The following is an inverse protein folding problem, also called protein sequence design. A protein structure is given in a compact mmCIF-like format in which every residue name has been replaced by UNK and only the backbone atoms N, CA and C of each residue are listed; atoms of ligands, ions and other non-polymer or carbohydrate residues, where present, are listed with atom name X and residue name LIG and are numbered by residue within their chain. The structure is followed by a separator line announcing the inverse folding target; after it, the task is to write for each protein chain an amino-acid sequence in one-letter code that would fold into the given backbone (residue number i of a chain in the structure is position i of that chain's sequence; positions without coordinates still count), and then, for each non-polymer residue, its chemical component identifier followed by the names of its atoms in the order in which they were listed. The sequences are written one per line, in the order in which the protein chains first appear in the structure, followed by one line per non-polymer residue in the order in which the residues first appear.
data_IF_716344703401
#
_entry.id   IF_716344703401
#
_cell.length_a   1.000
_cell.length_b   1.000
_cell.length_c   1.000
_cell.angle_alpha   90.00
_cell.angle_beta   90.00
_cell.angle_gamma   90.00
#
_symmetry.space_group_name_H-M   'P 1'
#
loop_
_entity.id
_entity.type
_entity.pdbx_description
1 polymer ?
#
# COMPACT_ATOMS: atom_id res chain seq x y z
N UNK A 1 42.01 -6.63 2.06
CA UNK A 1 40.94 -5.99 1.04
C UNK A 1 40.66 -5.63 2.56
N UNK A 2 39.91 -4.46 2.72
CA UNK A 2 39.04 -3.97 3.65
C UNK A 2 37.75 -3.85 3.11
N UNK A 3 37.29 -5.12 3.85
CA UNK A 3 35.40 -5.28 3.20
C UNK A 3 34.89 -4.12 3.20
N UNK A 4 34.55 -3.29 2.24
CA UNK A 4 33.89 -2.36 2.49
C UNK A 4 32.20 -2.68 3.02
N UNK A 5 32.35 -2.17 4.20
CA UNK A 5 31.42 -1.86 5.23
C UNK A 5 29.64 -2.16 4.56
N UNK A 6 29.18 -2.90 4.02
CA UNK A 6 27.94 -2.84 3.00
C UNK A 6 26.54 -3.07 4.22
N UNK A 7 25.99 -1.83 3.58
CA UNK A 7 25.11 -1.35 4.81
C UNK A 7 23.51 -1.90 3.97
N UNK A 8 22.49 -3.02 4.52
CA UNK A 8 21.51 -3.49 4.04
C UNK A 8 20.53 -2.45 3.20
N UNK A 9 20.10 -1.46 4.49
CA UNK A 9 19.78 -0.74 4.40
C UNK A 9 19.52 0.54 3.57
N UNK A 10 20.93 1.01 3.11
CA UNK A 10 21.24 1.63 2.17
C UNK A 10 21.19 0.84 0.49
N UNK A 11 21.32 -0.50 0.32
CA UNK A 11 21.07 -1.30 -0.56
C UNK A 11 19.75 -1.26 -0.83
N UNK A 12 18.47 -1.34 0.07
CA UNK A 12 17.56 -1.04 -0.01
C UNK A 12 16.64 -0.21 -0.80
N UNK A 13 17.34 1.00 -0.24
CA UNK A 13 17.07 1.87 -0.87
C UNK A 13 17.44 2.38 -2.07
N UNK A 14 19.18 2.31 -2.47
CA UNK A 14 19.59 2.37 -3.82
C UNK A 14 18.77 1.22 -4.66
N UNK A 15 18.23 0.37 -4.33
CA UNK A 15 17.72 -0.99 -5.46
C UNK A 15 16.30 -0.30 -6.08
N UNK A 16 15.53 0.60 -5.34
CA UNK A 16 14.43 1.25 -5.81
C UNK A 16 14.68 2.77 -6.50
N UNK A 17 15.96 3.34 -5.68
CA UNK A 17 15.88 5.08 -6.34
C UNK A 17 16.41 5.03 -7.85
N UNK A 18 17.66 3.38 -7.75
CA UNK A 18 17.73 3.36 -9.18
C UNK A 18 16.34 2.84 -10.58
N UNK A 19 16.04 1.87 -9.69
CA UNK A 19 14.57 2.31 -11.02
C UNK A 19 13.53 3.77 -10.73
N UNK A 20 13.41 4.11 -10.19
CA UNK A 20 12.91 5.23 -10.13
C UNK A 20 13.58 6.32 -10.59
N UNK A 21 15.34 6.58 -10.89
CA UNK A 21 15.91 7.29 -11.72
C UNK A 21 15.91 7.22 -13.27
N UNK A 22 15.83 5.82 -13.52
CA UNK A 22 15.10 4.97 -14.79
C UNK A 22 14.32 6.09 -15.63
N UNK A 23 13.00 5.40 -14.06
CA UNK A 23 11.33 6.12 -15.05
C UNK A 23 11.62 7.49 -15.03
N UNK A 24 12.19 8.37 -14.37
CA UNK A 24 11.97 9.99 -14.44
C UNK A 24 12.79 10.05 -15.51
N UNK A 25 13.89 9.87 -15.98
CA UNK A 25 14.87 10.17 -17.18
C UNK A 25 13.91 9.86 -18.07
N UNK A 26 13.06 8.20 -18.22
CA UNK A 26 12.27 8.36 -19.99
C UNK A 26 10.83 9.23 -19.51
N UNK A 27 10.34 9.20 -18.37
CA UNK A 27 9.22 9.88 -18.01
C UNK A 27 9.61 11.58 -18.96
N UNK A 28 10.94 12.11 -18.03
CA UNK A 28 11.17 13.78 -18.95
C UNK A 28 11.66 13.56 -20.17
N UNK A 29 11.84 12.68 -20.76
CA UNK A 29 11.75 12.56 -22.41
C UNK A 29 10.92 12.97 -23.17
N UNK A 30 9.70 12.28 -22.84
CA UNK A 30 8.45 12.82 -23.26
C UNK A 30 7.67 13.59 -23.28
N UNK A 31 7.10 13.50 -24.14
CA UNK A 31 6.39 15.16 -24.40
C UNK A 31 4.86 15.16 -23.85
N UNK A 32 4.39 13.71 -22.74
CA UNK A 32 3.77 14.37 -21.55
C UNK A 32 4.61 13.51 -20.38
N UNK A 33 5.54 14.49 -19.75
CA UNK A 33 6.05 13.42 -18.46
C UNK A 33 5.24 12.68 -17.69
N UNK A 34 4.14 13.69 -17.08
CA UNK A 34 3.37 12.62 -15.86
C UNK A 34 2.65 12.00 -16.74
N UNK A 35 2.01 11.74 -17.79
CA UNK A 35 1.36 10.73 -18.35
C UNK A 35 2.52 8.99 -18.21
N UNK A 36 3.55 9.61 -18.98
CA UNK A 36 4.68 8.37 -19.10
C UNK A 36 5.03 8.27 -18.18
N UNK A 37 5.32 8.87 -16.87
CA UNK A 37 5.44 8.60 -15.54
C UNK A 37 4.69 7.50 -14.97
N UNK A 38 3.10 8.13 -15.17
CA UNK A 38 2.08 7.08 -14.53
C UNK A 38 1.86 5.85 -15.81
N UNK A 39 2.12 6.00 -16.46
CA UNK A 39 1.78 4.09 -18.12
C UNK A 39 3.00 3.50 -17.31
N UNK A 40 3.73 4.65 -16.42
CA UNK A 40 5.13 3.34 -16.06
C UNK A 40 4.85 2.68 -15.10
N UNK A 41 5.71 1.82 -14.38
CA UNK A 41 5.88 1.31 -13.20
C UNK A 41 6.30 2.20 -11.94
N UNK A 42 6.36 3.57 -12.26
CA UNK A 42 6.61 4.46 -11.17
C UNK A 42 5.80 4.08 -9.53
N UNK A 43 4.76 3.94 -9.75
CA UNK A 43 3.71 3.46 -8.72
C UNK A 43 4.50 2.96 -7.19
N UNK A 44 4.49 1.50 -7.72
CA UNK A 44 5.05 0.49 -7.44
C UNK A 44 6.53 0.76 -6.44
N UNK A 45 7.29 1.75 -7.35
CA UNK A 45 8.41 1.70 -6.85
C UNK A 45 9.00 2.89 -5.55
N UNK A 46 8.14 3.95 -5.85
CA UNK A 46 7.76 5.47 -4.63
C UNK A 46 6.82 4.38 -3.62
N UNK A 47 5.63 3.74 -3.88
CA UNK A 47 5.36 2.76 -2.63
C UNK A 47 6.36 2.42 -1.99
N UNK A 48 7.45 1.86 -2.76
CA UNK A 48 8.30 0.66 -2.09
C UNK A 48 9.08 1.54 -1.13
N UNK A 49 9.75 3.22 -1.70
CA UNK A 49 10.86 4.05 -1.29
C UNK A 49 9.70 4.74 0.08
N UNK A 50 8.19 4.81 -0.14
CA UNK A 50 7.70 5.57 0.88
C UNK A 50 7.76 4.21 2.03
N UNK A 51 7.40 2.77 1.40
CA UNK A 51 7.27 2.00 3.21
C UNK A 51 8.94 2.00 3.20
N UNK A 52 10.09 2.00 2.73
CA UNK A 52 11.57 2.14 3.62
C UNK A 52 11.51 3.17 4.09
N UNK A 53 10.67 4.61 3.42
CA UNK A 53 11.33 5.32 4.57
C UNK A 53 10.49 5.55 6.13
N UNK A 54 8.91 4.76 6.07
CA UNK A 54 8.29 4.72 6.67
C UNK A 54 9.26 3.64 8.41
N UNK A 55 9.91 2.75 7.89
CA UNK A 55 10.64 2.22 8.41
C UNK A 55 11.83 2.69 9.03
N UNK A 56 12.24 3.31 8.11
CA UNK A 56 13.91 3.88 8.28
C UNK A 56 13.76 5.51 9.17
N UNK A 57 12.37 5.81 9.00
CA UNK A 57 12.25 6.93 10.52
C UNK A 57 12.60 6.62 11.69
N UNK A 58 12.12 5.24 12.02
CA UNK A 58 12.15 5.03 13.78
C UNK A 58 13.13 4.20 13.94
N UNK A 59 13.84 4.01 12.64
CA UNK A 59 15.59 3.29 13.04
C UNK A 59 16.87 4.08 13.31
N UNK A 60 16.60 5.59 12.41
CA UNK A 60 17.12 6.83 12.13
C UNK A 60 17.42 8.20 12.75
N UNK A 61 17.99 8.96 11.58
CA UNK A 61 17.52 10.21 11.72
C UNK A 61 16.25 10.52 11.45
N UNK A 62 15.25 10.52 12.61
CA UNK A 62 13.49 10.89 12.17
C UNK A 62 13.02 11.76 11.26
N UNK A 63 13.51 13.09 11.64
CA UNK A 63 13.64 13.96 10.54
C UNK A 63 14.29 14.26 8.83
N UNK A 64 14.67 13.15 8.91
CA UNK A 64 15.76 13.20 7.36
C UNK A 64 14.57 12.40 6.76
N UNK A 65 14.34 11.04 7.38
CA UNK A 65 13.32 10.21 6.53
C UNK A 65 11.95 10.47 6.42
N UNK A 66 11.40 11.49 7.60
CA UNK A 66 10.21 11.74 7.43
C UNK A 66 9.84 12.79 5.64
N UNK A 67 11.03 13.78 5.87
CA UNK A 67 11.18 14.77 4.43
C UNK A 67 11.18 13.24 3.37
N UNK A 68 11.72 12.52 3.53
CA UNK A 68 11.59 11.42 2.30
C UNK A 68 10.79 10.72 2.33
N UNK A 69 10.12 9.94 3.07
CA UNK A 69 8.90 9.89 3.69
C UNK A 69 7.53 10.37 2.55
N UNK A 70 7.42 11.60 3.14
CA UNK A 70 6.52 12.69 2.66
C UNK A 70 6.72 12.81 0.72
N UNK A 71 7.96 13.07 0.63
CA UNK A 71 8.26 13.38 -0.67
C UNK A 71 7.69 12.28 -1.86
N UNK A 72 8.00 10.81 -1.25
CA UNK A 72 7.20 9.58 -1.96
C UNK A 72 6.42 9.06 -2.03
N UNK A 73 5.64 9.41 -0.67
CA UNK A 73 4.10 9.76 -0.43
C UNK A 73 3.44 10.59 -1.68
N UNK A 74 4.20 12.10 -1.72
CA UNK A 74 3.13 12.40 -2.37
C UNK A 74 3.33 12.55 -4.03
N UNK A 75 4.02 11.52 -4.18
CA UNK A 75 4.00 11.02 -5.49
C UNK A 75 3.30 10.04 -5.26
N UNK A 76 3.06 9.14 -4.80
CA UNK A 76 2.19 7.60 -4.70
C UNK A 76 0.63 8.29 -4.41
N UNK A 77 0.34 9.36 -3.77
CA UNK A 77 -0.94 9.51 -3.63
C UNK A 77 -1.03 10.39 -5.04
N UNK A 78 -0.47 10.80 -5.42
CA UNK A 78 -0.99 11.45 -6.51
C UNK A 78 -1.05 10.15 -7.96
N UNK A 79 0.05 9.67 -7.94
CA UNK A 79 -0.11 8.17 -9.09
C UNK A 79 -1.64 7.62 -8.43
N UNK A 80 -2.08 7.42 -6.99
CA UNK A 80 -3.22 7.07 -7.01
C UNK A 80 -4.36 7.34 -6.77
N UNK A 81 -4.64 8.53 -7.16
CA UNK A 81 -5.56 9.50 -7.63
C UNK A 81 -5.85 9.57 -9.47
N UNK A 82 -4.75 9.04 -9.98
CA UNK A 82 -5.14 9.13 -11.10
C UNK A 82 -5.61 7.71 -11.99
N UNK A 83 -4.91 6.45 -10.63
CA UNK A 83 -5.59 5.54 -10.97
C UNK A 83 -6.72 5.39 -10.84
N UNK A 84 -7.32 5.74 -9.62
CA UNK A 84 -8.61 5.60 -9.13
C UNK A 84 -9.96 6.00 -9.97
N UNK A 85 -9.16 7.30 -10.71
CA UNK A 85 -10.12 7.48 -11.99
C UNK A 85 -10.25 6.95 -13.38
N UNK A 86 -8.85 6.82 -13.82
CA UNK A 86 -8.85 5.58 -14.63
C UNK A 86 -9.78 4.23 -15.25
N UNK A 87 -9.49 3.65 -13.51
CA UNK A 87 -10.50 2.36 -13.22
C UNK A 87 -11.50 2.32 -13.44
N UNK A 88 -12.25 3.72 -13.09
CA UNK A 88 -13.81 3.57 -13.01
C UNK A 88 -14.29 4.18 -14.15
N UNK A 89 -13.68 5.07 -15.16
CA UNK A 89 -13.64 5.22 -16.56
C UNK A 89 -13.54 3.59 -17.14
N UNK A 90 -12.64 3.00 -16.98
CA UNK A 90 -12.76 1.47 -17.84
C UNK A 90 -13.61 0.96 -17.72
N UNK A 91 -14.19 0.73 -15.94
CA UNK A 91 -14.92 0.12 -15.54
C UNK A 91 -16.69 0.71 -16.50
N UNK A 92 -16.45 2.13 -16.33
CA UNK A 92 -18.02 2.06 -16.67
C UNK A 92 -18.00 2.61 -18.20
N UNK A 93 -17.24 2.42 -19.33
CA UNK A 93 -17.11 2.84 -20.60
C UNK A 93 -17.58 1.29 -21.10
N UNK A 94 -17.50 0.41 -20.36
CA UNK A 94 -18.04 -1.11 -21.25
C UNK A 94 -19.36 -1.91 -20.21
N UNK A 95 -20.24 -0.61 -19.86
CA UNK A 95 -21.50 -0.67 -19.33
C UNK A 95 -22.14 -0.39 -19.91
N UNK A 96 -23.27 -1.34 -20.28
CA UNK A 96 -24.22 -0.84 -21.71
C UNK A 96 -25.43 0.59 -20.96
N UNK A 97 -25.37 1.74 -21.89
CA UNK A 97 -26.57 3.08 -21.30
C UNK A 97 -25.53 3.41 -20.41
N UNK A 98 -24.53 3.27 -19.90
CA UNK A 98 -23.96 4.12 -18.83
C UNK A 98 -24.01 5.49 -19.39
N UNK A 99 -24.41 6.61 -18.44
CA UNK A 99 -24.99 8.13 -18.77
C UNK A 99 -23.51 8.89 -19.40
N UNK A 100 -23.50 9.52 -20.49
CA UNK A 100 -22.51 9.88 -20.57
C UNK A 100 -21.71 11.13 -19.98
N UNK A 101 -22.85 12.25 -19.64
CA UNK A 101 -22.36 13.26 -18.62
C UNK A 101 -21.62 12.89 -17.33
N UNK A 102 -22.00 11.76 -16.81
CA UNK A 102 -21.13 11.32 -15.59
C UNK A 102 -19.76 10.68 -16.21
N UNK A 103 -19.73 9.79 -17.38
CA UNK A 103 -18.23 9.40 -17.88
C UNK A 103 -17.26 10.57 -17.70
N UNK A 104 -17.43 11.64 -18.80
CA UNK A 104 -17.18 12.55 -19.09
C UNK A 104 -16.89 13.82 -17.74
N UNK A 105 -17.60 13.38 -17.15
CA UNK A 105 -17.32 14.40 -15.35
C UNK A 105 -15.81 13.33 -15.06
N UNK A 106 -15.92 12.13 -15.09
CA UNK A 106 -14.69 11.70 -14.01
C UNK A 106 -13.49 11.46 -15.54
N UNK A 107 -13.92 11.56 -16.74
CA UNK A 107 -12.56 11.94 -17.45
C UNK A 107 -12.10 13.30 -17.54
N UNK A 108 -12.95 14.04 -17.02
CA UNK A 108 -12.32 15.34 -16.21
C UNK A 108 -11.27 15.54 -15.19
N UNK A 109 -11.81 14.83 -14.34
CA UNK A 109 -11.26 14.80 -12.97
C UNK A 109 -9.76 13.88 -13.31
N UNK A 110 -9.99 13.09 -13.75
CA UNK A 110 -9.01 12.02 -14.50
C UNK A 110 -7.64 12.93 -15.17
N UNK A 111 -8.10 14.02 -15.96
CA UNK A 111 -7.31 14.88 -16.57
C UNK A 111 -6.53 15.84 -15.71
N UNK A 112 -7.22 16.36 -14.68
CA UNK A 112 -7.07 17.23 -13.82
C UNK A 112 -5.87 16.67 -12.92
N UNK A 113 -6.27 15.07 -12.62
CA UNK A 113 -4.83 14.54 -11.83
C UNK A 113 -3.90 14.51 -12.52
N UNK A 114 -3.63 13.76 -14.29
CA UNK A 114 -2.50 14.29 -14.71
C UNK A 114 -1.50 15.52 -14.36
N UNK A 115 -2.61 16.91 -14.69
CA UNK A 115 -2.09 18.02 -15.15
C UNK A 115 -1.59 18.68 -13.22
N UNK A 116 -2.24 17.67 -12.53
CA UNK A 116 -1.41 17.69 -10.95
C UNK A 116 -0.19 17.20 -10.74
N UNK A 117 -0.04 16.26 -11.46
CA UNK A 117 1.05 14.85 -11.33
C UNK A 117 2.55 15.72 -11.85
N UNK A 118 1.96 16.90 -13.13
CA UNK A 118 2.91 17.32 -13.82
C UNK A 118 3.90 18.37 -12.99
N UNK A 119 2.58 19.29 -12.35
CA UNK A 119 3.23 20.48 -11.55
C UNK A 119 3.95 19.75 -10.49
N UNK A 120 3.64 18.57 -9.43
CA UNK A 120 4.42 18.07 -8.41
C UNK A 120 5.61 17.66 -9.35
N UNK A 121 5.53 17.01 -10.26
CA UNK A 121 7.30 16.94 -11.18
C UNK A 121 7.82 17.87 -11.23
N UNK A 122 7.50 19.01 -11.94
CA UNK A 122 8.26 20.08 -11.79
C UNK A 122 8.73 21.02 -10.86
N UNK A 123 7.57 21.41 -9.83
CA UNK A 123 8.03 22.53 -8.55
C UNK A 123 8.67 21.57 -7.89
N UNK A 124 8.23 20.32 -7.82
CA UNK A 124 9.46 19.53 -6.73
C UNK A 124 10.83 19.35 -7.21
N UNK A 125 10.85 19.47 -8.53
CA UNK A 125 12.08 19.49 -9.20
C UNK A 125 12.26 17.67 -9.23
N UNK A 126 11.48 17.02 -9.14
CA UNK A 126 12.03 15.36 -10.08
C UNK A 126 12.17 15.17 -11.12
N UNK A 127 11.59 16.05 -12.13
CA UNK A 127 12.06 16.42 -13.35
C UNK A 127 12.46 17.63 -13.09
N UNK A 128 13.62 17.85 -13.88
CA UNK A 128 14.60 18.87 -14.35
C UNK A 128 15.96 18.61 -15.15
N UNK A 129 16.90 19.29 -15.53
CA UNK A 129 17.82 19.13 -16.27
C UNK A 129 18.73 18.21 -15.44
N UNK A 130 18.99 18.42 -14.05
CA UNK A 130 20.03 17.94 -13.25
C UNK A 130 19.47 16.65 -11.84
N UNK A 131 18.41 15.87 -12.41
CA UNK A 131 17.20 15.56 -11.29
C UNK A 131 17.51 15.88 -9.66
N UNK A 132 17.12 17.15 -9.49
CA UNK A 132 17.45 17.95 -8.39
C UNK A 132 16.88 16.92 -7.16
N UNK A 133 15.91 17.27 -6.90
CA UNK A 133 14.86 15.70 -5.80
C UNK A 133 15.82 14.34 -5.78
N UNK A 134 16.18 13.97 -6.60
CA UNK A 134 16.33 12.70 -6.41
C UNK A 134 18.23 12.80 -6.14
N UNK A 135 18.92 13.59 -6.37
CA UNK A 135 19.98 13.76 -5.88
C UNK A 135 20.45 14.10 -4.84
N UNK A 136 19.27 15.35 -4.38
CA UNK A 136 19.01 15.54 -2.80
C UNK A 136 19.10 13.98 -1.99
N UNK A 137 17.99 13.19 -2.37
CA UNK A 137 17.73 12.22 -1.77
C UNK A 137 18.69 10.95 -1.62
N UNK A 138 19.44 10.82 -2.41
CA UNK A 138 20.76 10.48 -2.71
C UNK A 138 21.98 10.72 -1.91
N UNK A 139 21.94 11.95 -1.75
CA UNK A 139 23.33 12.34 -0.87
C UNK A 139 22.15 12.14 0.22
N UNK A 140 21.37 12.61 0.62
CA UNK A 140 20.53 12.55 2.55
C UNK A 140 21.06 10.66 3.08
N UNK A 141 20.74 9.77 1.69
CA UNK A 141 21.11 8.47 2.05
C UNK A 141 22.67 8.58 2.56
N UNK A 142 23.21 8.58 1.49
CA UNK A 142 24.93 8.46 1.52
C UNK A 142 25.30 8.93 3.09
N UNK A 143 24.59 10.01 3.04
CA UNK A 143 25.45 10.97 4.49
C UNK A 143 24.38 10.38 5.71
N UNK A 144 23.65 8.97 5.92
CA UNK A 144 22.84 8.68 6.95
C UNK A 144 24.03 7.51 7.75
N UNK A 145 24.37 7.91 8.91
CA UNK A 145 24.97 6.69 9.54
C UNK A 145 24.41 5.05 9.93
N UNK A 146 24.94 4.26 8.68
CA UNK A 146 23.86 3.01 8.51
C UNK A 146 24.45 2.13 9.33
N UNK A 147 23.46 1.41 9.83
CA UNK A 147 23.93 -0.02 10.96
C UNK A 147 24.39 -0.56 10.59
N UNK A 148 25.33 -1.71 10.65
CA UNK A 148 25.63 -3.42 10.59
C UNK A 148 24.47 -4.16 10.24
N UNK A 149 24.16 -5.06 9.59
CA UNK A 149 23.64 -6.37 9.12
C UNK A 149 22.61 -6.18 10.18
N UNK A 150 23.32 -7.03 11.61
CA UNK A 150 22.71 -7.64 12.62
C UNK A 150 21.63 -6.11 13.37
N UNK A 151 22.58 -5.34 14.01
CA UNK A 151 22.21 -4.04 14.21
C UNK A 151 20.83 -3.36 13.60
N UNK A 152 20.66 -3.51 12.26
CA UNK A 152 19.40 -3.29 11.52
C UNK A 152 18.23 -4.07 11.48
N UNK A 153 19.01 -5.35 11.39
CA UNK A 153 17.80 -6.69 11.68
C UNK A 153 17.22 -6.69 13.03
N UNK A 154 17.76 -6.51 14.01
CA UNK A 154 17.28 -6.52 15.53
C UNK A 154 16.21 -5.16 15.42
N UNK A 155 16.81 -4.23 14.87
CA UNK A 155 15.94 -2.98 14.97
C UNK A 155 14.43 -2.92 14.11
N UNK A 156 14.35 -3.59 13.06
CA UNK A 156 13.58 -3.83 12.22
C UNK A 156 12.51 -4.56 12.52
N UNK A 157 13.30 -6.14 13.47
CA UNK A 157 12.78 -6.60 13.93
C UNK A 157 11.42 -5.53 15.58
N UNK A 158 12.06 -4.70 16.26
CA UNK A 158 11.30 -4.11 17.08
C UNK A 158 10.17 -3.29 16.73
N UNK A 159 10.98 -2.21 14.92
CA UNK A 159 10.39 -1.44 14.63
C UNK A 159 8.55 -2.67 13.92
N UNK A 160 8.48 -3.82 13.85
CA UNK A 160 7.38 -4.62 12.94
C UNK A 160 6.61 -5.03 14.64
N UNK A 161 7.24 -5.44 15.09
CA UNK A 161 6.50 -5.80 16.79
C UNK A 161 5.76 -4.27 17.55
N UNK A 162 6.35 -3.09 17.28
CA UNK A 162 5.61 -1.88 17.55
C UNK A 162 4.72 -1.26 16.64
N UNK A 163 4.71 -1.86 15.45
CA UNK A 163 3.72 -2.01 14.28
C UNK A 163 2.10 -2.70 14.71
N UNK A 164 2.74 -3.78 15.27
CA UNK A 164 1.53 -4.32 15.24
C UNK A 164 1.05 -4.34 16.85
N UNK A 165 1.57 -4.03 17.69
CA UNK A 165 0.78 -3.52 19.21
C UNK A 165 0.46 -2.29 18.61
N UNK A 166 0.48 -1.10 17.43
CA UNK A 166 -0.31 -0.07 17.52
C UNK A 166 -1.63 -0.54 16.97
N UNK A 167 -1.68 -1.56 15.95
CA UNK A 167 -3.14 -2.07 15.30
C UNK A 167 -3.68 -2.90 16.20
N UNK A 168 -2.97 -3.42 17.26
CA UNK A 168 -4.13 -4.28 18.18
C UNK A 168 -4.76 -3.19 19.47
N UNK A 169 -4.02 -2.34 19.66
CA UNK A 169 -4.24 -1.22 20.27
C UNK A 169 -5.18 -0.77 19.78
N UNK A 170 -5.06 0.00 18.63
CA UNK A 170 -6.31 0.99 18.00
C UNK A 170 -7.41 0.10 17.57
N UNK A 171 -6.91 -1.43 17.61
CA UNK A 171 -8.35 -2.02 17.45
C UNK A 171 -8.86 -2.42 19.14
N UNK A 172 -8.30 -2.67 20.18
CA UNK A 172 -8.96 -2.66 21.06
C UNK A 172 -9.62 -1.55 22.09
N UNK A 173 -8.74 -0.30 21.64
CA UNK A 173 -9.44 0.93 22.20
C UNK A 173 -10.53 1.20 21.48
N UNK A 174 -11.16 0.94 20.26
CA UNK A 174 -12.00 1.11 19.51
C UNK A 174 -11.78 2.06 18.37
N UNK A 175 -10.84 3.14 18.23
CA UNK A 175 -10.22 3.63 17.29
C UNK A 175 -10.76 3.15 15.81
N UNK A 176 -10.47 1.97 15.57
CA UNK A 176 -11.18 1.49 14.78
C UNK A 176 -12.72 1.54 14.44
N UNK A 177 -13.02 2.06 13.90
CA UNK A 177 -14.98 2.28 13.77
C UNK A 177 -14.99 1.92 12.58
N UNK A 178 -15.52 0.21 12.92
CA UNK A 178 -16.36 -0.53 11.67
C UNK A 178 -17.87 -0.47 11.41
N UNK A 179 -18.59 1.14 12.41
CA UNK A 179 -19.76 1.19 11.56
C UNK A 179 -18.87 2.61 10.32
N UNK A 180 -18.02 2.99 10.07
CA UNK A 180 -17.54 4.10 9.32
C UNK A 180 -16.45 2.74 8.00
N UNK A 181 -16.91 2.88 6.78
CA UNK A 181 -16.34 2.31 6.00
C UNK A 181 -14.95 3.17 5.85
N UNK A 182 -14.34 4.16 5.98
CA UNK A 182 -13.15 4.66 5.78
C UNK A 182 -12.17 4.57 6.76
N UNK A 183 -13.07 4.93 8.21
CA UNK A 183 -12.07 5.13 9.38
C UNK A 183 -12.02 3.64 10.04
N UNK A 184 -12.66 2.78 9.90
CA UNK A 184 -12.97 1.36 10.38
C UNK A 184 -12.69 0.99 8.98
N UNK A 185 -13.07 0.27 8.29
CA UNK A 185 -13.04 -1.11 7.57
C UNK A 185 -11.54 -0.41 6.40
N UNK A 186 -11.27 0.51 5.54
CA UNK A 186 -10.47 0.82 5.19
C UNK A 186 -9.04 1.31 6.19
N UNK A 187 -9.56 2.06 7.34
CA UNK A 187 -8.37 1.88 7.78
C UNK A 187 -7.50 0.98 8.54
N UNK A 188 -8.41 -0.29 8.94
CA UNK A 188 -7.97 -1.71 9.67
C UNK A 188 -7.12 -2.33 8.59
N UNK A 189 -7.64 -2.44 7.32
CA UNK A 189 -7.16 -3.11 6.25
C UNK A 189 -5.83 -2.49 5.94
N UNK A 190 -5.88 -1.04 5.80
CA UNK A 190 -5.04 -0.09 5.50
C UNK A 190 -3.46 -0.32 6.46
N UNK A 191 -3.74 -0.55 7.73
CA UNK A 191 -2.51 -1.09 8.73
C UNK A 191 -2.34 -2.34 8.53
N UNK A 192 -2.78 -3.51 8.48
CA UNK A 192 -2.52 -4.88 8.18
C UNK A 192 -1.59 -4.94 7.15
N UNK A 193 -2.06 -3.87 5.96
CA UNK A 193 -1.64 -4.35 4.71
C UNK A 193 0.00 -4.12 5.08
N UNK A 194 0.61 -3.11 6.02
CA UNK A 194 1.78 -2.48 6.07
C UNK A 194 2.22 -3.44 6.37
N UNK A 195 2.50 -4.53 7.10
CA UNK A 195 3.03 -5.98 7.58
C UNK A 195 3.52 -6.42 6.38
N UNK A 196 2.27 -7.12 5.50
CA UNK A 196 2.93 -7.51 3.99
C UNK A 196 3.89 -6.78 3.35
N UNK A 197 3.84 -5.67 2.78
CA UNK A 197 4.62 -4.69 2.02
C UNK A 197 5.94 -4.42 2.93
N UNK A 198 6.03 -4.25 4.05
CA UNK A 198 7.31 -4.61 4.68
C UNK A 198 7.95 -5.81 4.14
N UNK A 199 7.18 -6.79 4.52
CA UNK A 199 8.42 -7.75 3.88
C UNK A 199 8.39 -8.04 2.93
N UNK A 200 8.01 -7.40 1.54
CA UNK A 200 8.46 -7.16 0.34
C UNK A 200 9.41 -6.25 0.37
N UNK A 201 9.41 -5.11 0.31
CA UNK A 201 10.46 -4.04 0.94
C UNK A 201 11.61 -4.39 1.26
N UNK A 202 11.89 -5.01 2.44
CA UNK A 202 12.95 -5.66 3.38
C UNK A 202 13.88 -6.54 2.61
N UNK A 203 13.48 -6.59 1.23
CA UNK A 203 14.40 -7.55 0.04
C UNK A 203 14.95 -8.92 0.50
N UNK A 204 13.88 -9.80 1.22
CA UNK A 204 14.42 -10.72 1.63
C UNK A 204 14.57 -11.16 3.26
N UNK A 205 15.12 -9.89 3.85
CA UNK A 205 15.06 -10.41 5.46
C UNK A 205 13.75 -10.83 6.09
N UNK A 206 12.54 -10.99 5.57
CA UNK A 206 11.38 -11.59 5.73
C UNK A 206 11.34 -12.96 5.30
N UNK A 207 11.39 -14.00 5.91
CA UNK A 207 10.96 -15.33 4.97
C UNK A 207 9.90 -15.98 5.77
N UNK A 208 9.16 -16.75 4.66
CA UNK A 208 8.22 -17.67 5.21
C UNK A 208 8.51 -18.93 5.47
N UNK A 209 8.28 -19.56 6.79
CA UNK A 209 8.65 -20.72 7.13
C UNK A 209 7.46 -21.64 7.15
N UNK A 210 7.16 -22.53 6.61
CA UNK A 210 6.01 -23.47 7.04
C UNK A 210 6.16 -23.77 8.28
N UNK A 211 4.82 -24.29 9.14
CA UNK A 211 4.36 -24.87 10.35
C UNK A 211 4.19 -25.93 10.54
N UNK A 212 5.01 -27.00 11.23
CA UNK A 212 4.93 -28.26 11.19
C UNK A 212 3.14 -28.95 11.24
N UNK A 213 2.74 -28.27 11.80
CA UNK A 213 0.93 -29.33 11.74
C UNK A 213 0.11 -27.68 11.68
N UNK A 214 -0.47 -27.28 10.52
CA UNK A 214 -1.75 -25.97 10.29
C UNK A 214 -2.89 -26.81 11.14
N UNK A 215 -3.22 -26.02 12.16
CA UNK A 215 -3.68 -25.54 12.82
C UNK A 215 -5.76 -25.65 12.05
N UNK A 216 -6.65 -26.37 12.58
CA UNK A 216 -7.94 -26.08 12.26
C UNK A 216 -8.53 -24.71 11.69
N UNK A 217 -8.26 -24.09 12.90
CA UNK A 217 -8.71 -22.47 12.37
C UNK A 217 -8.11 -21.69 11.27
N UNK A 218 -7.19 -21.97 11.12
CA UNK A 218 -5.94 -21.43 9.72
C UNK A 218 -6.83 -22.07 8.48
N UNK A 219 -6.91 -23.24 8.47
CA UNK A 219 -7.40 -24.22 7.09
C UNK A 219 -7.76 -22.99 6.12
N UNK A 220 -9.21 -22.63 6.57
CA UNK A 220 -9.68 -21.19 5.94
C UNK A 220 -9.16 -19.97 4.83
N UNK A 221 -7.79 -20.06 5.22
CA UNK A 221 -6.98 -18.84 4.78
C UNK A 221 -6.05 -19.74 4.00
N UNK A 222 -6.27 -21.10 3.92
CA UNK A 222 -5.09 -21.52 3.03
C UNK A 222 -5.74 -21.75 1.41
N UNK A 223 -6.48 -20.81 0.70
CA UNK A 223 -7.09 -20.94 -0.58
C UNK A 223 -6.05 -21.00 -1.25
N UNK A 224 -6.44 -21.77 -3.04
CA UNK A 224 -5.44 -21.17 -4.09
C UNK A 224 -5.32 -20.29 -4.59
N UNK A 225 -6.17 -19.07 -4.20
CA UNK A 225 -5.94 -17.71 -4.50
C UNK A 225 -4.84 -17.12 -3.71
N UNK A 226 -5.11 -17.41 -2.28
CA UNK A 226 -3.96 -16.82 -1.18
C UNK A 226 -2.72 -17.90 -1.17
N UNK A 227 -2.88 -19.08 -1.52
CA UNK A 227 -0.92 -19.89 -2.12
C UNK A 227 -0.38 -19.13 -3.07
N UNK A 228 -0.39 -18.76 -3.73
CA UNK A 228 -0.59 -18.34 -5.50
C UNK A 228 -0.31 -16.70 -5.52
N UNK A 229 -1.00 -16.34 -4.59
CA UNK A 229 -0.86 -14.53 -4.65
C UNK A 229 0.87 -14.11 -4.84
N UNK A 230 1.03 -13.21 -5.65
CA UNK A 230 2.08 -12.91 -6.15
C UNK A 230 2.56 -12.27 -5.21
N UNK A 231 1.82 -11.27 -4.18
CA UNK A 231 2.16 -10.78 -3.00
C UNK A 231 2.61 -11.57 -1.76
N UNK A 232 2.51 -12.79 -1.83
CA UNK A 232 2.78 -14.19 -0.74
C UNK A 232 4.60 -14.47 -1.44
N UNK A 233 4.91 -14.30 -2.08
CA UNK A 233 6.56 -14.76 -3.18
C UNK A 233 6.77 -13.67 -2.57
N UNK A 234 7.89 -13.78 -1.60
CA UNK A 234 8.44 -12.78 -0.51
C UNK A 234 10.04 -13.26 -1.78
N UNK A 235 10.72 -12.00 -1.80
CA UNK A 235 12.22 -11.99 -2.11
C UNK A 235 13.23 -12.96 -1.54
N UNK A 236 14.14 -14.06 -2.28
CA UNK A 236 15.00 -14.47 -1.58
C UNK A 236 16.15 -14.13 -0.79
N UNK A 237 15.88 -15.10 0.56
CA UNK A 237 17.07 -13.95 1.91
C UNK A 237 18.94 -14.14 1.14
N UNK A 238 18.80 -12.61 1.63
CA UNK A 238 20.59 -12.59 1.23
C UNK A 238 21.33 -13.11 1.83
N UNK A 239 22.74 -13.15 1.30
CA UNK A 239 23.88 -14.06 1.92
C UNK A 239 24.40 -13.41 3.00
N UNK A 240 24.48 -14.09 3.95
CA UNK A 240 25.28 -13.37 5.13
C UNK A 240 24.30 -12.79 5.75
N UNK A 241 22.70 -12.59 5.80
CA UNK A 241 22.23 -11.54 6.43
C UNK A 241 21.30 -12.86 7.14
N UNK A 242 20.88 -13.12 8.56
CA UNK A 242 19.98 -13.95 9.13
C UNK A 242 18.70 -13.58 8.87
N UNK A 243 17.88 -14.27 8.44
CA UNK A 243 16.00 -14.08 8.38
C UNK A 243 15.23 -13.74 9.54
N UNK A 244 14.78 -12.91 9.64
CA UNK A 244 13.48 -13.13 10.45
C UNK A 244 12.36 -14.07 9.82
N UNK A 245 12.13 -15.29 10.68
CA UNK A 245 11.15 -15.77 9.74
C UNK A 245 9.39 -15.63 10.18
N UNK A 246 8.61 -15.75 9.71
CA UNK A 246 6.98 -15.59 10.37
C UNK A 246 6.53 -17.03 9.13
N UNK A 247 5.40 -17.53 10.69
CA UNK A 247 4.95 -18.69 9.74
C UNK A 247 4.10 -18.24 8.53
N UNK A 248 4.13 -19.70 7.56
CA UNK A 248 3.45 -19.38 6.51
C UNK A 248 1.85 -19.14 6.36
N UNK A 249 1.29 -20.02 7.78
CA UNK A 249 -0.45 -19.94 7.74
C UNK A 249 -1.08 -18.82 8.36
N UNK A 250 -0.03 -18.11 9.23
CA UNK A 250 -0.29 -16.70 9.66
C UNK A 250 -0.30 -15.68 8.68
N UNK A 251 0.67 -16.09 8.22
CA UNK A 251 1.15 -14.77 6.87
C UNK A 251 -0.11 -14.83 6.18
N UNK A 252 -0.54 -16.07 5.30
CA UNK A 252 -1.42 -16.01 4.66
C UNK A 252 -2.84 -15.88 5.10
N UNK A 253 -3.02 -15.93 6.00
CA UNK A 253 -4.82 -15.38 7.10
C UNK A 253 -4.10 -13.81 6.90
N UNK A 254 -3.28 -13.39 6.76
CA UNK A 254 -3.21 -11.82 6.66
C UNK A 254 -3.33 -11.29 5.32
N UNK A 255 -2.45 -11.80 4.33
CA UNK A 255 -2.68 -11.98 2.94
C UNK A 255 -4.47 -11.50 2.52
N UNK A 256 -4.94 -12.76 2.72
CA UNK A 256 -6.54 -13.69 2.32
C UNK A 256 -7.27 -11.88 3.61
N UNK A 257 -6.98 -11.78 4.01
CA UNK A 257 -7.80 -10.34 5.33
C UNK A 257 -7.45 -9.26 3.94
N UNK A 258 -6.33 -9.13 4.13
CA UNK A 258 -6.15 -7.91 3.26
C UNK A 258 -6.75 -7.72 1.54
N UNK A 259 -6.33 -9.36 1.14
CA UNK A 259 -7.11 -9.72 -0.26
C UNK A 259 -8.99 -9.24 -0.16
N UNK A 260 -9.62 -9.81 0.91
CA UNK A 260 -11.03 -9.70 1.54
C UNK A 260 -11.11 -8.66 1.67
N UNK A 261 -10.74 -7.78 2.16
CA UNK A 261 -11.07 -5.99 2.92
C UNK A 261 -10.79 -5.29 1.88
N UNK A 262 -10.12 -5.68 0.58
CA UNK A 262 -10.07 -4.86 -0.70
C UNK A 262 -11.00 -5.32 -1.47
N UNK A 263 -11.58 -6.39 -1.91
CA UNK A 263 -12.18 -6.51 -2.87
C UNK A 263 -13.90 -5.95 -1.72
N UNK A 264 -14.40 -5.83 -0.37
CA UNK A 264 -15.48 -5.61 0.07
C UNK A 264 -15.09 -3.75 -0.14
N UNK A 265 -13.99 -3.27 0.10
CA UNK A 265 -13.34 -1.53 0.56
C UNK A 265 -13.82 -0.92 -1.35
N UNK A 266 -13.86 -1.85 -2.66
CA UNK A 266 -13.39 -1.32 -3.51
C UNK A 266 -14.94 -1.57 -4.31
N UNK A 267 -15.97 -2.44 -3.48
CA UNK A 267 -17.54 -2.35 -3.86
C UNK A 267 -17.99 -1.19 -3.05
N UNK A 268 -17.45 -0.67 -1.96
CA UNK A 268 -18.00 0.96 -1.12
C UNK A 268 -17.61 2.07 -1.97
N UNK A 269 -16.25 2.00 -2.47
CA UNK A 269 -16.04 2.83 -3.29
C UNK A 269 -16.44 2.96 -4.47
N UNK A 270 -16.66 2.04 -5.45
CA UNK A 270 -17.77 2.41 -6.55
C UNK A 270 -19.29 3.23 -5.69
N UNK A 271 -19.71 2.75 -5.12
CA UNK A 271 -20.89 3.75 -5.10
C UNK A 271 -20.57 5.02 -4.02
N UNK A 272 -19.90 5.19 -3.72
CA UNK A 272 -18.98 6.41 -3.65
C UNK A 272 -18.74 7.27 -4.51
N UNK A 273 -18.12 6.88 -5.39
CA UNK A 273 -17.71 7.07 -6.74
C UNK A 273 -18.89 7.70 -7.69
N UNK A 274 -19.75 7.22 -7.78
CA UNK A 274 -21.48 7.18 -8.67
C UNK A 274 -21.91 8.43 -7.94
N UNK A 275 -22.16 8.49 -6.34
CA UNK A 275 -22.72 8.88 -5.70
C UNK A 275 -22.23 11.05 -6.08
N UNK A 276 -21.24 10.79 -5.82
CA UNK A 276 -20.24 11.63 -5.90
C UNK A 276 -20.41 12.44 -7.26
N UNK A 277 -20.16 12.04 -7.95
CA UNK A 277 -20.54 12.11 -9.68
C UNK A 277 -21.89 12.38 -10.41
N UNK A 278 -22.77 11.66 -9.95
CA UNK A 278 -24.11 12.05 -9.81
C UNK A 278 -24.17 13.54 -8.94
N UNK A 279 -23.57 13.55 -7.91
CA UNK A 279 -23.55 15.23 -7.06
C UNK A 279 -23.38 16.21 -7.83
N UNK A 280 -22.07 15.98 -8.79
CA UNK A 280 -21.22 16.87 -9.03
C UNK A 280 -21.59 17.32 -10.20
N UNK A 281 -22.65 16.64 -11.15
CA UNK A 281 -23.31 16.90 -12.51
C UNK A 281 -24.71 17.43 -12.38
N UNK A 282 -25.18 17.07 -11.07
CA UNK A 282 -26.57 17.34 -11.21
C UNK A 282 -27.26 16.84 -11.61
N UNK A 283 -27.11 15.42 -11.96
CA UNK A 283 -27.26 14.42 -13.05
C UNK A 283 -29.22 14.19 -12.75
N UNK A 284 -29.21 13.96 -11.53
CA UNK A 284 -30.97 13.87 -10.91
C UNK A 284 -30.57 14.98 -9.53
N UNK A 285 -32.29 15.22 -8.86
CA UNK A 285 -32.45 15.81 -8.09
C UNK A 285 -31.42 15.12 -6.89
N UNK A 286 -31.18 15.65 -5.85
CA UNK A 286 -30.47 15.16 -4.41
C UNK A 286 -31.26 13.80 -3.77
N UNK A 287 -32.30 14.18 -3.69
CA UNK A 287 -33.68 12.88 -3.25
C UNK A 287 -33.25 11.62 -3.99
N UNK A 288 -33.07 11.79 -5.10
CA UNK A 288 -32.60 10.25 -5.94
C UNK A 288 -31.83 9.95 -6.39
N UNK A 289 -30.51 10.35 -5.68
CA UNK A 289 -29.16 10.15 -6.23
C UNK A 289 -28.88 8.84 -5.18
N UNK A 290 -29.34 8.22 -4.66
CA UNK A 290 -29.33 7.08 -3.96
C UNK A 290 -30.02 5.52 -4.98
N UNK A 291 -31.13 5.92 -5.26
CA UNK A 291 -31.58 5.14 -6.39
C UNK A 291 -31.21 5.48 -7.81
N UNK A 292 -30.46 6.35 -8.52
CA UNK A 292 -29.89 6.60 -9.41
C UNK A 292 -28.34 5.49 -9.16
N UNK A 293 -27.72 5.66 -8.06
CA UNK A 293 -26.34 4.90 -7.76
C UNK A 293 -27.20 3.49 -7.76
N UNK A 294 -28.17 3.11 -7.18
CA UNK A 294 -28.33 1.66 -7.10
C UNK A 294 -28.36 1.38 -8.67
N UNK A 295 -29.16 1.97 -9.40
CA UNK A 295 -29.76 1.51 -10.96
C UNK A 295 -28.02 1.43 -11.49
N UNK A 296 -27.45 2.27 -11.12
CA UNK A 296 -25.73 2.22 -12.18
C UNK A 296 -24.61 1.46 -11.74
N UNK A 297 -24.98 0.79 -10.39
CA UNK A 297 -24.09 0.64 -9.76
C UNK A 297 -24.03 -1.02 -9.74
N UNK A 298 -24.67 -1.69 -10.89
CA UNK A 298 -24.68 -3.00 -11.31
C UNK A 298 -23.68 -4.39 -10.80
N UNK A 299 -22.61 -3.87 -10.90
CA UNK A 299 -21.54 -4.34 -10.07
C UNK A 299 -21.07 -4.85 -8.67
N UNK A 300 -22.24 -4.07 -8.09
CA UNK A 300 -22.31 -3.90 -6.74
C UNK A 300 -22.95 -5.03 -6.10
N UNK A 301 -21.97 -5.97 -4.94
CA UNK A 301 -22.63 -7.62 -4.97
C UNK A 301 -23.76 -6.84 -3.36
N UNK A 302 -22.93 -6.08 -2.60
CA UNK A 302 -23.11 -6.02 -0.84
C UNK A 302 -23.54 -4.13 -1.13
N UNK A 303 -24.29 -4.27 -0.10
CA UNK A 303 -24.88 -2.31 0.43
C UNK A 303 -23.68 -2.33 1.09
N UNK A 304 -23.32 -1.01 1.59
CA UNK A 304 -22.46 -0.60 2.08
C UNK A 304 -23.01 -1.01 3.87
N UNK A 305 -23.88 -1.39 4.62
CA UNK A 305 -24.00 -1.98 5.54
C UNK A 305 -23.20 -3.20 5.95
N UNK A 306 -24.02 -4.24 5.00
CA UNK A 306 -23.36 -5.26 4.56
C UNK A 306 -22.23 -5.50 4.78
N UNK A 307 -21.03 -4.93 3.89
CA UNK A 307 -19.91 -4.69 4.22
C UNK A 307 -19.19 -4.37 5.64
N UNK A 308 -19.78 -3.57 5.90
CA UNK A 308 -19.13 -3.06 7.34
C UNK A 308 -19.42 -4.29 8.19
N UNK A 309 -20.64 -5.15 7.79
CA UNK A 309 -20.88 -5.94 9.20
C UNK A 309 -19.84 -7.16 8.67
N UNK A 310 -19.78 -7.51 7.86
CA UNK A 310 -18.87 -8.75 7.09
C UNK A 310 -17.51 -7.98 7.16
N UNK A 311 -16.68 -6.75 7.24
CA UNK A 311 -15.50 -6.66 7.91
C UNK A 311 -15.05 -6.85 9.60
N UNK A 312 -16.15 -6.30 10.17
CA UNK A 312 -15.77 -6.46 12.02
C UNK A 312 -16.32 -7.67 11.96
N UNK A 313 -17.25 -9.39 11.72
CA UNK A 313 -17.01 -10.26 11.60
C UNK A 313 -15.54 -11.08 11.36
N UNK A 314 -15.17 -10.66 10.55
CA UNK A 314 -13.43 -10.97 10.17
C UNK A 314 -12.64 -10.52 10.83
N UNK A 315 -12.25 -9.64 11.32
CA UNK A 315 -11.83 -8.42 11.88
C UNK A 315 -11.49 -9.02 13.53
N UNK A 316 -13.00 -9.46 14.12
CA UNK A 316 -12.91 -9.93 14.98
C UNK A 316 -12.10 -11.72 15.27
N UNK A 317 -12.89 -12.04 14.24
CA UNK A 317 -12.17 -13.50 14.08
C UNK A 317 -10.56 -13.64 14.11
N UNK A 318 -9.96 -13.05 13.44
CA UNK A 318 -8.19 -12.53 12.91
C UNK A 318 -8.05 -11.94 14.12
N UNK A 319 -8.32 -10.76 14.85
CA UNK A 319 -7.97 -10.53 16.19
C UNK A 319 -8.51 -11.02 17.69
N UNK A 320 -9.49 -11.70 17.56
CA UNK A 320 -9.56 -12.29 18.86
C UNK A 320 -9.21 -13.57 18.73
N UNK A 321 -10.03 -14.33 18.27
CA UNK A 321 -9.94 -15.75 18.05
C UNK A 321 -9.17 -16.39 17.47
N UNK A 322 -8.13 -15.82 16.35
CA UNK A 322 -7.28 -16.80 15.68
C UNK A 322 -5.99 -16.03 16.52
N UNK A 323 -6.36 -14.37 16.67
CA UNK A 323 -5.18 -13.98 17.22
C UNK A 323 -3.59 -13.75 16.38
N UNK A 324 -3.84 -13.67 14.89
CA UNK A 324 -3.04 -13.83 13.63
C UNK A 324 -1.28 -13.12 14.33
N UNK A 325 -2.03 -11.53 14.64
CA UNK A 325 -0.73 -10.99 14.66
C UNK A 325 -0.12 -10.87 15.64
N UNK A 326 -0.60 -11.15 16.94
CA UNK A 326 -0.26 -11.72 18.06
C UNK A 326 0.87 -12.59 17.72
N UNK A 327 0.82 -13.54 17.00
CA UNK A 327 1.35 -14.82 16.16
C UNK A 327 2.79 -14.48 15.41
N UNK A 328 2.26 -13.76 14.78
CA UNK A 328 3.08 -13.03 14.00
C UNK A 328 4.42 -12.08 14.75
N UNK A 329 3.80 -11.80 15.27
CA UNK A 329 4.36 -10.80 16.82
C UNK A 329 5.10 -11.58 17.15
N UNK A 330 5.18 -13.01 17.97
CA UNK A 330 5.97 -13.74 18.55
C UNK A 330 6.90 -14.64 17.77
N UNK A 331 6.95 -14.64 16.28
CA UNK A 331 7.82 -15.06 15.73
C UNK A 331 9.02 -14.33 15.31
N UNK A 332 8.56 -12.85 15.07
CA UNK A 332 9.66 -11.91 14.94
C UNK A 332 10.11 -11.54 16.42
N UNK A 333 9.41 -11.64 17.38
CA UNK A 333 10.29 -11.71 18.52
C UNK A 333 11.34 -12.63 18.53
N UNK A 334 10.83 -13.96 18.38
CA UNK A 334 12.67 -14.99 18.05
C UNK A 334 13.71 -14.32 17.53
N UNK A 335 13.77 -13.44 16.22
CA UNK A 335 14.83 -12.75 15.79
C UNK A 335 15.97 -11.76 17.03
N UNK A 336 14.80 -11.69 17.72
CA UNK A 336 15.60 -10.20 18.44
C UNK A 336 16.68 -11.04 19.58
#
# INVERSE_FOLDING_TARGET
MQTETIFEGLKRFNYQIDKLEILLILAAKSKNPALSLYNSKARPVVFNLEALSRIYKNLHNKKRFERMQLAFKTLEDQLGKIDYYESYIKEFTVQENFPKVLLDNLTNHYHQEIENLDKILKNEQWIDENQTKLNIIKKELADASWKSAEKDRKKIAKFLIEEIDEIEDDYKTGALNFADLEHGVHEFRRQIRWISIYALVLNGLIQLKPAEEIKPELERYLTKETINSPFNKLPEAKEGVAPIYIDTSYFYALSWLIAKGGDLKDEGLRIICLETTIKETAFVEESKIKEATKILAINNHQSPSKIKAEMKILADYFMLDVKVLSHIKNDIGDAI
#
